data_IF_833759599125
#
_entry.id   IF_833759599125
#
_cell.length_a   1.000
_cell.length_b   1.000
_cell.length_c   1.000
_cell.angle_alpha   90.00
_cell.angle_beta   90.00
_cell.angle_gamma   90.00
#
_symmetry.space_group_name_H-M   'P 1'
#
loop_
_entity.id
_entity.type
_entity.pdbx_description
1 polymer ?
#
# COMPACT_ATOMS: atom_id res chain seq x y z
N UNK A 1 8.58 -12.04 14.75
CA UNK A 1 7.29 -12.12 14.25
C UNK A 1 6.65 -11.89 12.67
N UNK A 2 5.59 -12.87 12.44
CA UNK A 2 5.44 -12.80 10.99
C UNK A 2 4.26 -12.27 10.94
N UNK A 3 4.80 -11.22 9.29
CA UNK A 3 3.36 -10.08 9.09
C UNK A 3 3.34 -10.90 7.64
N UNK A 4 2.18 -11.14 7.59
CA UNK A 4 1.32 -11.34 5.63
C UNK A 4 0.73 -9.96 5.40
N UNK A 5 1.14 -9.55 4.39
CA UNK A 5 0.71 -8.16 3.46
C UNK A 5 0.14 -8.55 2.16
N UNK A 6 -1.21 -8.24 1.88
CA UNK A 6 -1.96 -8.31 0.86
C UNK A 6 -2.28 -6.57 0.32
N UNK A 7 -2.89 -6.60 -0.74
CA UNK A 7 -3.75 -5.41 -1.08
C UNK A 7 -4.55 -6.07 -2.50
N UNK A 8 -5.14 -4.86 -2.97
CA UNK A 8 -6.14 -4.71 -4.50
C UNK A 8 -6.31 -6.68 -4.76
N UNK A 9 -7.39 -7.00 -3.69
CA UNK A 9 -8.03 -8.13 -4.01
C UNK A 9 -9.38 -8.24 -4.82
N UNK A 10 -9.92 -6.82 -4.82
CA UNK A 10 -10.78 -6.79 -5.81
C UNK A 10 -12.37 -7.76 -5.82
N UNK A 11 -12.47 -7.59 -4.43
CA UNK A 11 -13.62 -9.18 -3.82
C UNK A 11 -13.41 -10.17 -4.12
N UNK A 12 -11.91 -10.50 -4.60
CA UNK A 12 -11.79 -12.13 -4.79
C UNK A 12 -10.95 -12.81 -3.56
N UNK A 13 -10.82 -12.25 -2.58
CA UNK A 13 -10.54 -12.93 -1.43
C UNK A 13 -11.12 -14.11 -0.80
N UNK A 14 -11.97 -14.95 -1.14
CA UNK A 14 -12.37 -16.28 -0.84
C UNK A 14 -11.25 -17.29 -1.68
N UNK A 15 -10.30 -16.59 -2.71
CA UNK A 15 -9.47 -17.14 -3.66
C UNK A 15 -7.79 -17.24 -2.75
N UNK A 16 -8.32 -16.10 -2.19
CA UNK A 16 -6.71 -16.05 -1.63
C UNK A 16 -6.44 -16.82 -0.38
N UNK A 17 -5.44 -17.55 -1.01
CA UNK A 17 -4.76 -18.48 0.37
C UNK A 17 -3.59 -17.61 1.36
N UNK A 18 -3.96 -17.75 2.54
CA UNK A 18 -2.87 -16.99 3.27
C UNK A 18 -2.30 -17.76 4.11
N UNK A 19 -0.51 -17.90 3.66
CA UNK A 19 0.20 -18.16 4.93
C UNK A 19 0.22 -18.17 6.02
N UNK A 20 0.14 -19.21 6.91
CA UNK A 20 0.56 -18.66 8.32
C UNK A 20 1.34 -17.11 8.73
N UNK A 21 0.57 -16.65 9.67
CA UNK A 21 0.80 -15.25 10.33
C UNK A 21 0.44 -14.74 11.67
N UNK A 22 1.24 -14.24 11.97
CA UNK A 22 0.67 -13.09 13.90
C UNK A 22 0.30 -11.89 13.13
N UNK A 23 0.50 -11.18 11.92
CA UNK A 23 -0.45 -10.41 11.83
C UNK A 23 -1.11 -10.29 10.27
N UNK A 24 -1.82 -10.12 9.77
CA UNK A 24 -2.39 -9.74 8.53
C UNK A 24 -2.49 -8.04 8.57
N UNK A 25 -1.92 -8.07 7.32
CA UNK A 25 -2.29 -6.44 6.38
C UNK A 25 -3.12 -6.49 5.04
N UNK A 26 -4.20 -6.04 5.16
CA UNK A 26 -4.92 -5.53 3.74
C UNK A 26 -4.93 -4.06 3.52
N UNK A 27 -3.71 -3.50 2.52
CA UNK A 27 -3.34 -2.34 2.23
C UNK A 27 -4.33 -2.15 0.94
N UNK A 28 -5.73 -1.31 1.56
CA UNK A 28 -6.89 -1.17 0.63
C UNK A 28 -7.17 -1.75 -0.83
N UNK A 29 -8.20 -1.72 -1.30
CA UNK A 29 -8.77 -2.11 -3.06
C UNK A 29 -9.17 -3.54 -2.35
N UNK A 30 -10.20 -3.62 -1.08
CA UNK A 30 -10.77 -4.97 -1.05
C UNK A 30 -12.03 -5.13 -1.95
N UNK A 31 -12.88 -3.61 -2.10
CA UNK A 31 -13.84 -3.89 -2.95
C UNK A 31 -13.79 -3.03 -4.40
N UNK A 32 -14.80 -3.36 -5.08
CA UNK A 32 -14.41 -2.59 -6.42
C UNK A 32 -15.79 -1.16 -6.11
N UNK A 33 -16.41 -1.48 -4.81
CA UNK A 33 -16.86 -0.09 -4.99
C UNK A 33 -17.05 0.11 -3.05
N UNK A 34 -16.70 1.25 -2.87
CA UNK A 34 -16.87 2.42 -1.59
C UNK A 34 -18.45 2.88 -2.12
N UNK A 35 -19.89 2.33 -1.21
CA UNK A 35 -20.46 3.36 -1.58
C UNK A 35 -20.40 4.62 -0.76
N UNK A 36 -20.44 5.60 -1.16
CA UNK A 36 -19.99 6.92 -1.62
C UNK A 36 -20.67 7.59 -0.41
N UNK A 37 -22.06 6.81 0.49
CA UNK A 37 -22.82 6.97 1.45
C UNK A 37 -22.10 6.46 3.24
N UNK A 38 -21.61 5.28 3.04
CA UNK A 38 -21.01 5.16 3.97
C UNK A 38 -19.07 5.73 4.15
N UNK A 39 -18.74 5.96 3.25
CA UNK A 39 -17.40 6.01 2.91
C UNK A 39 -17.05 8.00 2.96
N UNK A 40 -18.27 8.55 3.54
CA UNK A 40 -18.15 9.74 4.25
C UNK A 40 -17.79 10.06 5.69
N UNK A 41 -18.32 8.62 6.67
CA UNK A 41 -18.26 8.46 7.96
C UNK A 41 -16.64 7.47 8.17
N UNK A 42 -16.41 7.43 6.60
CA UNK A 42 -14.67 6.18 6.55
C UNK A 42 -13.80 7.28 5.87
N UNK A 43 -13.88 8.81 6.31
CA UNK A 43 -12.77 9.94 5.74
C UNK A 43 -12.11 10.47 4.84
N UNK A 44 -12.85 9.72 3.57
CA UNK A 44 -12.35 10.38 1.96
C UNK A 44 -10.76 10.27 2.02
N UNK A 45 -9.96 9.45 3.01
CA UNK A 45 -8.10 9.73 2.77
C UNK A 45 -8.02 7.92 2.95
N UNK A 46 -9.03 7.34 3.00
CA UNK A 46 -9.06 5.80 2.20
C UNK A 46 -8.13 5.83 0.93
N UNK A 47 -6.91 6.25 0.60
CA UNK A 47 -6.13 5.74 0.39
C UNK A 47 -5.68 6.14 -0.90
N UNK A 48 -6.27 7.23 -1.61
CA UNK A 48 -6.48 7.70 -2.82
C UNK A 48 -6.27 9.22 -2.66
N UNK A 49 -5.55 10.33 -3.61
CA UNK A 49 -6.01 11.86 -3.63
C UNK A 49 -4.82 12.69 -3.79
N UNK A 50 -4.50 13.75 -4.35
CA UNK A 50 -3.67 14.43 -4.84
C UNK A 50 -2.70 14.91 -3.72
N UNK A 51 -1.38 14.81 -3.86
CA UNK A 51 -0.87 15.47 -2.82
C UNK A 51 -0.99 16.76 -2.09
N UNK A 52 -2.08 17.64 -2.88
CA UNK A 52 -1.94 19.11 -2.08
C UNK A 52 -3.21 18.77 -0.85
N UNK A 53 -3.91 17.89 -1.27
CA UNK A 53 -4.96 17.45 -0.15
C UNK A 53 -4.51 16.84 0.72
N UNK A 54 -3.51 15.73 0.32
CA UNK A 54 -3.33 14.61 1.63
C UNK A 54 -2.03 15.48 2.35
N UNK A 55 -0.70 16.41 1.74
CA UNK A 55 0.19 16.50 2.71
C UNK A 55 0.23 17.24 3.72
N UNK A 56 -1.40 17.72 4.26
CA UNK A 56 -1.00 17.84 5.48
C UNK A 56 -1.33 16.85 6.40
N UNK A 57 -1.97 15.31 5.91
CA UNK A 57 -1.97 14.12 6.75
C UNK A 57 -0.62 13.35 6.49
N UNK A 58 0.01 13.46 5.78
CA UNK A 58 1.47 12.85 5.79
C UNK A 58 2.42 13.97 6.79
N UNK A 59 2.15 14.82 6.91
CA UNK A 59 2.86 15.92 8.33
C UNK A 59 2.85 14.85 9.42
N UNK A 60 0.94 14.84 9.96
CA UNK A 60 1.02 13.67 11.05
C UNK A 60 1.19 12.34 11.41
N UNK A 61 2.18 12.16 9.84
CA UNK A 61 2.71 11.06 10.91
C UNK A 61 3.48 10.86 11.45
N UNK A 62 3.87 10.18 12.97
CA UNK A 62 4.90 10.31 14.03
C UNK A 62 5.72 9.72 13.15
N UNK A 63 7.10 10.25 14.25
CA UNK A 63 8.24 9.80 14.03
C UNK A 63 8.69 8.19 15.10
N UNK A 64 9.41 7.67 14.89
CA UNK A 64 9.74 6.22 15.24
C UNK A 64 8.73 5.31 14.97
N UNK A 65 8.08 5.09 13.93
CA UNK A 65 7.01 4.73 13.44
C UNK A 65 7.56 3.18 12.85
N UNK A 66 7.14 1.94 13.55
CA UNK A 66 7.50 0.49 13.11
C UNK A 66 6.82 0.48 11.83
N UNK A 67 5.78 0.39 10.93
CA UNK A 67 5.30 0.42 10.57
C UNK A 67 3.74 1.39 9.77
N UNK A 68 4.33 2.05 8.51
CA UNK A 68 3.50 2.53 7.72
C UNK A 68 2.25 1.76 6.69
N UNK A 69 1.04 2.03 6.83
CA UNK A 69 -0.07 1.53 5.76
C UNK A 69 -0.05 3.05 4.99
N UNK A 70 -0.03 2.30 3.52
CA UNK A 70 -0.68 3.57 2.60
C UNK A 70 -1.39 2.38 1.80
N UNK A 71 -2.42 3.17 0.38
CA UNK A 71 -2.44 2.45 -0.73
C UNK A 71 -2.12 3.03 -2.02
N UNK A 72 -1.86 3.85 -2.17
CA UNK A 72 -1.11 4.38 -3.48
C UNK A 72 0.45 4.22 -2.42
N UNK A 73 1.32 4.06 -3.78
CA UNK A 73 2.85 3.71 -3.26
C UNK A 73 3.55 5.51 -3.38
N UNK A 74 4.89 5.71 -2.48
CA UNK A 74 5.42 7.06 -2.78
C UNK A 74 6.36 6.92 -3.91
N UNK A 75 6.55 8.19 -4.62
CA UNK A 75 6.98 8.31 -5.86
C UNK A 75 8.13 7.98 -5.75
N UNK A 76 8.49 7.21 -7.06
CA UNK A 76 9.70 6.40 -6.81
C UNK A 76 9.69 5.11 -6.41
N UNK A 77 8.80 4.30 -6.16
CA UNK A 77 9.02 3.10 -5.26
C UNK A 77 8.12 2.33 -5.15
N UNK A 78 8.43 0.78 -6.67
CA UNK A 78 7.12 0.31 -7.01
C UNK A 78 5.86 0.70 -7.23
N UNK A 79 5.89 1.80 -8.31
CA UNK A 79 5.03 2.53 -8.74
C UNK A 79 4.78 3.13 -10.06
N UNK A 80 6.00 2.17 -10.87
CA UNK A 80 6.03 2.30 -12.24
C UNK A 80 4.63 1.22 -12.91
N UNK A 81 3.68 2.01 -13.35
CA UNK A 81 2.60 1.38 -14.26
C UNK A 81 3.33 0.97 -15.69
N UNK A 82 2.34 -0.28 -16.67
CA UNK A 82 2.89 -0.37 -17.67
C UNK A 82 2.89 0.24 -18.51
N UNK A 83 2.43 1.57 -18.51
CA UNK A 83 2.45 2.49 -19.66
C UNK A 83 3.88 3.39 -19.21
N UNK A 84 4.62 3.00 -18.86
CA UNK A 84 5.93 3.85 -17.85
C UNK A 84 5.54 4.92 -17.04
N UNK A 85 4.33 5.33 -16.82
CA UNK A 85 4.49 6.25 -15.66
C UNK A 85 4.67 5.83 -14.50
N UNK A 86 5.17 6.65 -13.76
CA UNK A 86 5.75 6.84 -12.32
C UNK A 86 4.10 7.28 -11.52
N UNK A 87 3.25 6.60 -11.04
CA UNK A 87 2.16 6.85 -10.13
C UNK A 87 2.39 7.17 -8.73
N UNK A 88 3.23 7.53 -7.95
CA UNK A 88 3.49 7.56 -6.68
C UNK A 88 3.36 8.63 -6.25
N UNK A 89 3.54 9.06 -4.89
CA UNK A 89 2.89 10.65 -4.47
C UNK A 89 4.29 10.64 -4.11
N UNK A 90 4.90 12.20 -4.36
CA UNK A 90 6.06 13.23 -4.16
C UNK A 90 6.47 12.91 -2.84
N UNK A 91 5.10 13.88 -2.57
CA UNK A 91 5.01 14.48 -0.68
C UNK A 91 4.65 13.17 0.32
N UNK A 92 4.53 11.98 -0.54
CA UNK A 92 4.59 11.03 0.96
C UNK A 92 5.66 10.44 0.87
N UNK A 93 6.70 10.41 -0.62
CA UNK A 93 8.27 9.83 -0.41
C UNK A 93 8.77 11.26 0.61
N UNK A 94 8.61 12.16 0.30
CA UNK A 94 9.11 13.44 1.41
C UNK A 94 8.97 12.89 3.44
N UNK A 95 7.63 12.45 3.25
CA UNK A 95 7.42 12.09 4.72
C UNK A 95 7.76 10.87 5.21
N UNK A 96 7.90 9.99 4.48
CA UNK A 96 8.43 8.51 4.71
C UNK A 96 9.90 8.60 4.84
N UNK A 97 10.76 9.41 3.85
CA UNK A 97 12.24 9.52 3.94
C UNK A 97 12.25 10.46 5.50
N UNK A 98 11.78 10.99 6.08
CA UNK A 98 11.97 12.30 7.37
C UNK A 98 11.75 11.47 8.37
N UNK A 99 10.11 10.57 8.41
CA UNK A 99 10.09 9.57 9.62
C UNK A 99 10.34 8.17 9.73
N UNK A 100 11.42 7.64 8.36
CA UNK A 100 12.16 6.67 8.94
C UNK A 100 11.22 5.42 9.05
N UNK A 101 10.10 4.96 8.47
CA UNK A 101 9.27 3.87 8.87
C UNK A 101 10.03 2.33 8.80
N UNK A 102 10.22 1.21 9.45
CA UNK A 102 10.71 0.15 9.64
C UNK A 102 10.32 -0.59 8.20
N UNK A 103 8.86 -0.50 8.02
CA UNK A 103 7.96 -0.97 6.87
C UNK A 103 7.13 -0.30 6.66
N UNK A 104 6.64 -0.27 5.26
CA UNK A 104 6.13 0.56 4.31
C UNK A 104 5.11 -0.32 3.46
N UNK A 105 3.73 -0.56 3.90
CA UNK A 105 2.96 -1.49 2.84
C UNK A 105 1.77 -0.60 2.31
N UNK A 106 1.55 -0.84 0.76
CA UNK A 106 1.03 0.00 0.10
C UNK A 106 0.43 -1.59 -1.42
N UNK A 107 -0.65 -0.66 -2.00
CA UNK A 107 -0.96 -1.66 -2.97
C UNK A 107 -0.69 -0.80 -4.27
N UNK A 108 -2.17 -0.63 -5.21
CA UNK A 108 -3.01 0.24 -6.21
C UNK A 108 -1.82 -0.21 -7.46
N UNK A 109 -0.19 0.10 -7.70
CA UNK A 109 0.24 -0.37 -8.76
C UNK A 109 0.41 -1.46 -8.77
N UNK A 110 -0.43 -2.83 -9.65
CA UNK A 110 -0.34 -3.85 -9.46
C UNK A 110 1.05 -4.28 -10.66
N UNK A 111 1.32 -3.77 -11.01
CA UNK A 111 2.78 -3.75 -11.60
C UNK A 111 4.20 -3.98 -10.97
N UNK A 112 3.66 -2.86 -9.75
CA UNK A 112 4.78 -2.79 -8.64
C UNK A 112 5.14 -3.65 -7.84
N UNK A 113 4.38 -4.56 -8.15
CA UNK A 113 4.32 -5.84 -7.01
C UNK A 113 5.77 -6.19 -6.41
N UNK A 114 6.06 -6.16 -5.24
CA UNK A 114 7.14 -6.77 -4.68
C UNK A 114 7.79 -5.92 -3.17
N UNK A 115 8.88 -6.34 -2.92
CA UNK A 115 9.41 -5.89 -2.34
C UNK A 115 10.82 -4.86 -2.25
N UNK A 116 11.06 -3.75 -1.90
CA UNK A 116 12.35 -3.04 -2.22
C UNK A 116 12.58 -2.49 -0.68
N UNK A 117 14.11 -2.50 -0.39
CA UNK A 117 14.95 -2.07 0.95
C UNK A 117 15.62 -0.61 0.52
N UNK A 118 15.20 0.10 0.89
CA UNK A 118 15.59 1.29 1.01
C UNK A 118 15.93 2.69 2.02
N UNK A 119 17.43 3.12 2.37
CA UNK A 119 17.31 3.71 3.40
C UNK A 119 16.47 3.40 4.91
N UNK A 120 16.99 2.16 4.61
CA UNK A 120 16.18 1.55 6.14
C UNK A 120 14.83 1.61 6.19
N UNK A 121 14.50 1.76 5.04
CA UNK A 121 12.78 1.30 5.16
C UNK A 121 12.32 0.34 4.38
N UNK A 122 11.86 -0.68 4.63
CA UNK A 122 11.45 -1.53 3.67
C UNK A 122 10.07 -1.58 3.23
N UNK A 123 9.93 -1.16 1.64
CA UNK A 123 9.19 -1.26 1.32
C UNK A 123 7.99 -1.88 0.23
N UNK A 124 6.57 -2.51 0.30
CA UNK A 124 6.21 -3.33 -0.17
C UNK A 124 4.70 -3.28 -0.82
N UNK A 125 4.66 -3.30 -1.78
CA UNK A 125 3.63 -3.25 -2.74
C UNK A 125 3.38 -4.88 -2.76
N UNK A 126 2.13 -4.86 -1.76
CA UNK A 126 1.08 -6.08 -1.37
C UNK A 126 0.19 -6.49 -2.85
N UNK A 127 -0.14 -5.58 -4.03
CA UNK A 127 -1.07 -5.79 -5.10
C UNK A 127 -1.14 -7.22 -5.54
N UNK A 128 -2.13 -8.08 -4.64
CA UNK A 128 -2.33 -9.42 -5.15
C UNK A 128 -2.54 -9.21 -7.09
N UNK A 129 -3.72 -8.50 -7.53
CA UNK A 129 -4.05 -8.42 -8.83
C UNK A 129 -2.67 -8.68 -9.92
N UNK A 130 -2.86 -8.59 -10.98
CA UNK A 130 -2.24 -8.09 -12.05
C UNK A 130 -2.92 -7.14 -13.14
N UNK A 131 -2.42 -6.56 -13.95
CA UNK A 131 -3.07 -5.33 -14.66
C UNK A 131 -4.54 -5.51 -15.30
N UNK A 132 -4.71 -7.10 -15.11
CA UNK A 132 -5.63 -7.55 -15.74
C UNK A 132 -6.59 -8.08 -14.59
N UNK A 133 -6.45 -7.42 -13.37
CA UNK A 133 -7.40 -8.14 -12.21
C UNK A 133 -7.00 -9.36 -11.97
N UNK A 134 -6.73 -10.44 -12.65
CA UNK A 134 -6.70 -11.57 -12.47
C UNK A 134 -5.50 -11.51 -11.22
N UNK A 135 -5.41 -12.43 -9.94
CA UNK A 135 -5.29 -12.51 -9.05
C UNK A 135 -3.81 -13.61 -9.23
N UNK A 136 -2.47 -13.18 -9.28
CA UNK A 136 -1.14 -13.90 -9.93
C UNK A 136 -0.17 -13.63 -8.69
N UNK A 137 -0.06 -12.34 -7.98
CA UNK A 137 0.81 -12.85 -6.99
C UNK A 137 0.52 -12.89 -5.58
N UNK A 138 1.60 -13.37 -4.82
CA UNK A 138 1.40 -14.05 -3.42
C UNK A 138 1.20 -13.38 -2.53
N UNK A 139 0.83 -13.36 -1.53
CA UNK A 139 0.98 -12.21 0.07
C UNK A 139 2.08 -12.67 0.19
N UNK A 140 2.97 -11.54 0.34
CA UNK A 140 4.25 -10.43 0.99
C UNK A 140 4.42 -11.21 2.07
N UNK A 141 5.41 -11.51 2.59
CA UNK A 141 5.92 -12.35 3.81
C UNK A 141 6.66 -11.45 4.77
N UNK A 142 6.78 -11.04 5.63
CA UNK A 142 7.71 -10.47 6.56
C UNK A 142 8.09 -10.86 7.95
N UNK A 143 9.39 -11.27 8.10
CA UNK A 143 9.67 -11.58 9.48
C UNK A 143 10.46 -10.70 10.13
N UNK A 144 9.84 -9.58 11.09
CA UNK A 144 10.46 -9.22 12.24
C UNK A 144 10.78 -9.95 13.38
#
# INVERSE_FOLDING_TARGET
MRIVCIADTHEKHAQVKLPEGDILIHAGDFTWVGDPKPTLDFLDWAFMGTPEILSPIWAKIPKNLDILITHGPPFGILDRTIRGVTAGCSKLLEAVQLKAPRIHVFGHIHEGYGMLKKNGTAFVNASLCNANYDLMNKPVVIDL
#
